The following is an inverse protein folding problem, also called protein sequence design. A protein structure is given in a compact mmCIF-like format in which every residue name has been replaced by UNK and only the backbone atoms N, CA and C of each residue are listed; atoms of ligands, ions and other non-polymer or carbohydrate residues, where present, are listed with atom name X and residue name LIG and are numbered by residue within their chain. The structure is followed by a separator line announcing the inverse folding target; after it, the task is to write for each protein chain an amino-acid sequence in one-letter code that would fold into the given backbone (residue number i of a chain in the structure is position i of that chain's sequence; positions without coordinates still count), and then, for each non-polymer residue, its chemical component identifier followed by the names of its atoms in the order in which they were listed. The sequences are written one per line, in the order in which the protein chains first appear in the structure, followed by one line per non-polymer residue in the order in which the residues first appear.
data_IF_657285033344
#
_entry.id   IF_657285033344
#
_cell.length_a   1.000
_cell.length_b   1.000
_cell.length_c   1.000
_cell.angle_alpha   90.00
_cell.angle_beta   90.00
_cell.angle_gamma   90.00
#
_symmetry.space_group_name_H-M   'P 1'
#
loop_
_entity.id
_entity.type
_entity.pdbx_description
1 polymer ?
#
# COMPACT_ATOMS: atom_id res chain seq x y z
N UNK A 1 -8.78 -9.58 -3.04
CA UNK A 1 -8.47 -9.31 -1.86
C UNK A 1 -9.85 -8.44 -1.35
N UNK A 2 -10.57 -9.21 -0.33
CA UNK A 2 -11.81 -8.83 -0.46
C UNK A 2 -11.57 -7.91 1.37
N UNK A 3 -11.03 -7.08 1.42
CA UNK A 3 -10.67 -6.27 2.69
C UNK A 3 -11.51 -4.83 2.88
N UNK A 4 -12.24 -4.87 4.19
CA UNK A 4 -13.30 -4.02 4.62
C UNK A 4 -12.11 -2.61 4.37
N UNK A 5 -11.66 -2.16 3.54
CA UNK A 5 -10.69 -0.96 3.30
C UNK A 5 -11.56 0.27 4.08
N UNK A 6 -10.91 0.94 5.22
CA UNK A 6 -11.90 2.09 5.69
C UNK A 6 -11.59 3.40 4.69
N UNK A 7 -12.69 3.83 4.00
CA UNK A 7 -12.73 5.00 3.19
C UNK A 7 -11.91 6.32 3.79
N UNK A 8 -12.14 6.39 4.61
CA UNK A 8 -12.13 7.79 5.41
C UNK A 8 -11.22 8.20 6.12
N UNK A 9 -10.10 6.38 6.33
CA UNK A 9 -8.42 7.00 6.29
C UNK A 9 -7.49 7.27 5.37
N UNK A 10 -6.61 7.55 5.64
CA UNK A 10 -5.74 7.67 4.54
C UNK A 10 -4.85 6.32 4.68
N UNK A 11 -4.41 6.40 2.92
CA UNK A 11 -3.98 5.11 2.00
C UNK A 11 -2.99 4.33 3.11
N UNK A 12 -1.89 4.52 4.07
CA UNK A 12 -1.14 3.70 4.44
C UNK A 12 -2.01 3.16 5.74
N UNK A 13 -3.20 3.79 5.98
CA UNK A 13 -3.42 3.05 7.50
C UNK A 13 -4.96 2.22 6.67
N UNK A 14 -5.61 2.71 5.91
CA UNK A 14 -6.76 1.32 5.38
C UNK A 14 -6.58 0.46 4.75
N UNK A 15 -4.83 0.14 4.47
CA UNK A 15 -4.07 -0.83 4.30
C UNK A 15 -3.68 -1.71 5.19
N UNK A 16 -3.82 -1.14 6.16
CA UNK A 16 -3.02 -1.70 7.24
C UNK A 16 -4.53 -2.75 7.86
N UNK A 17 -5.66 -2.85 7.60
CA UNK A 17 -6.82 -3.41 7.60
C UNK A 17 -6.77 -4.71 7.20
N UNK A 18 -5.61 -5.11 6.26
CA UNK A 18 -5.69 -6.50 5.34
C UNK A 18 -4.72 -6.92 6.42
N UNK A 19 -4.41 -8.16 6.30
CA UNK A 19 -4.14 -9.61 7.58
C UNK A 19 -2.59 -9.30 6.66
N UNK A 20 -1.95 -9.24 7.39
CA UNK A 20 -0.63 -9.18 6.79
C UNK A 20 0.32 -8.01 6.26
N UNK A 21 -0.43 -7.14 6.13
CA UNK A 21 0.19 -5.44 5.90
C UNK A 21 0.24 -4.43 6.98
N UNK A 22 2.00 -4.72 7.51
CA UNK A 22 2.06 -3.58 7.93
C UNK A 22 1.99 -1.90 7.77
N UNK A 23 2.23 -1.34 8.70
CA UNK A 23 2.02 0.13 8.19
C UNK A 23 3.27 0.60 7.31
N UNK A 24 4.43 0.27 7.77
CA UNK A 24 5.62 0.83 6.95
C UNK A 24 5.84 0.13 5.64
N UNK A 25 5.08 -1.50 5.24
CA UNK A 25 5.13 -1.81 4.08
C UNK A 25 4.13 -1.30 3.56
N UNK A 26 3.03 -0.47 4.01
CA UNK A 26 2.24 -0.08 3.17
C UNK A 26 2.32 1.48 2.45
N UNK A 27 3.32 2.30 3.65
CA UNK A 27 3.52 3.20 3.52
C UNK A 27 5.01 3.02 2.09
N UNK A 28 5.94 2.30 1.49
CA UNK A 28 6.74 2.03 0.91
C UNK A 28 5.84 1.08 0.04
N UNK A 29 4.71 0.49 -0.53
CA UNK A 29 3.80 -0.29 -1.68
C UNK A 29 3.49 1.60 -1.96
N UNK A 30 2.97 2.33 -1.67
CA UNK A 30 2.16 3.50 -1.72
C UNK A 30 3.30 4.30 -2.67
N UNK A 31 4.37 4.59 -1.84
CA UNK A 31 5.67 5.33 -2.41
C UNK A 31 5.97 4.90 -3.96
N UNK A 32 6.35 3.44 -4.10
CA UNK A 32 6.52 2.67 -5.10
C UNK A 32 5.17 2.51 -6.25
N UNK A 33 4.33 3.11 -5.77
CA UNK A 33 2.94 3.03 -6.72
C UNK A 33 2.52 4.70 -6.99
N UNK A 34 3.67 5.62 -6.82
CA UNK A 34 3.24 7.21 -6.79
C UNK A 34 1.74 7.43 -6.48
N UNK A 35 1.20 7.26 -5.69
CA UNK A 35 0.25 7.79 -4.97
C UNK A 35 0.59 8.72 -3.76
N UNK A 36 -0.04 9.85 -3.56
CA UNK A 36 0.21 11.02 -2.37
C UNK A 36 -0.12 10.47 -1.04
N UNK A 37 0.24 11.37 0.05
CA UNK A 37 0.13 10.79 1.36
C UNK A 37 -1.23 11.25 2.54
N UNK A 38 -1.85 12.63 1.44
CA UNK A 38 -2.59 12.96 1.85
C UNK A 38 -4.07 12.34 0.90
N UNK A 39 -3.86 11.92 -0.09
CA UNK A 39 -5.25 11.35 -0.66
C UNK A 39 -5.82 9.71 0.66
N UNK A 40 -6.97 10.21 0.66
CA UNK A 40 -7.84 8.64 1.19
C UNK A 40 -8.24 7.70 1.02
N UNK A 41 -8.31 6.81 1.05
CA UNK A 41 -8.38 5.25 0.27
C UNK A 41 -9.56 5.44 -0.56
N UNK A 42 -11.18 6.30 -0.05
CA UNK A 42 -12.01 6.11 -1.11
C UNK A 42 -11.60 7.50 -2.12
N UNK A 43 -10.79 8.08 -2.38
CA UNK A 43 -10.45 8.86 -3.86
C UNK A 43 -9.52 8.30 -4.34
N UNK A 44 -8.94 6.96 -4.12
CA UNK A 44 -8.07 5.61 -5.36
C UNK A 44 -9.08 5.53 -5.97
N UNK A 45 -8.28 5.98 -7.52
CA UNK A 45 -9.33 5.25 -8.67
C UNK A 45 -9.03 3.48 -8.24
N UNK A 46 -9.66 2.71 -8.86
CA UNK A 46 -9.27 1.20 -9.21
C UNK A 46 -7.96 1.10 -9.76
N UNK A 47 -7.54 1.28 -11.12
CA UNK A 47 -6.05 1.57 -11.57
C UNK A 47 -4.71 1.68 -10.30
N UNK A 48 -5.28 2.66 -9.28
CA UNK A 48 -4.37 2.56 -8.33
C UNK A 48 -3.95 1.87 -7.66
N UNK A 49 -5.26 1.00 -7.42
CA UNK A 49 -5.57 0.60 -6.61
C UNK A 49 -4.89 -0.92 -6.35
N UNK A 50 -5.25 -1.20 -7.87
CA UNK A 50 -4.21 -2.51 -8.55
C UNK A 50 -2.70 -2.06 -8.66
N UNK A 51 -2.66 -1.41 -9.03
CA UNK A 51 -0.77 -1.00 -8.97
C UNK A 51 -0.04 -0.74 -7.67
N UNK A 52 -0.84 -0.90 -6.62
CA UNK A 52 -0.41 -1.28 -5.53
C UNK A 52 -0.88 -2.50 -4.61
N UNK A 53 -1.34 -3.36 -5.61
CA UNK A 53 -2.01 -4.60 -5.27
C UNK A 53 -0.90 -5.19 -6.15
N UNK A 54 -0.55 -5.22 -7.16
CA UNK A 54 0.69 -5.60 -7.98
C UNK A 54 2.25 -5.48 -6.99
N UNK A 55 2.51 -3.69 -6.44
CA UNK A 55 3.38 -3.94 -5.91
C UNK A 55 3.84 -4.76 -5.26
N UNK A 56 2.68 -5.21 -4.29
CA UNK A 56 2.55 -6.04 -2.82
C UNK A 56 2.37 -7.36 -3.32
N UNK A 57 2.10 -7.75 -4.05
CA UNK A 57 2.50 -9.20 -4.85
C UNK A 57 3.44 -9.47 -5.02
N UNK A 58 4.15 -8.55 -5.65
CA UNK A 58 6.01 -8.70 -6.59
C UNK A 58 6.89 -7.84 -5.51
N UNK A 59 7.29 -7.96 -4.34
CA UNK A 59 7.88 -7.23 -3.70
C UNK A 59 9.34 -6.97 -3.79
N UNK A 60 10.29 -8.18 -4.77
CA UNK A 60 11.09 -8.17 -4.67
C UNK A 60 11.29 -7.66 -5.77
N UNK A 61 10.47 -7.47 -7.29
CA UNK A 61 10.70 -6.75 -8.24
C UNK A 61 10.74 -5.39 -8.55
N UNK A 62 9.95 -4.71 -7.19
CA UNK A 62 10.08 -2.93 -7.09
C UNK A 62 11.21 -2.50 -6.69
N UNK A 63 12.41 -3.33 -6.71
CA UNK A 63 13.52 -3.18 -5.35
C UNK A 63 13.19 -2.94 -4.14
N UNK A 64 12.44 -3.43 -3.11
CA UNK A 64 12.30 -3.27 -1.91
C UNK A 64 13.55 -3.13 -1.27
N UNK A 65 13.74 -2.08 -0.31
CA UNK A 65 15.00 -2.50 0.39
C UNK A 65 14.94 -3.64 1.10
N UNK A 66 15.63 -4.52 1.34
CA UNK A 66 16.01 -5.67 2.26
C UNK A 66 15.76 -4.84 3.02
N UNK A 67 14.89 -4.97 4.47
CA UNK A 67 15.67 -4.22 6.07
C UNK A 67 17.27 -5.06 6.31
N UNK A 68 18.05 -4.16 6.03
CA UNK A 68 19.89 -4.34 6.42
C UNK A 68 19.07 -4.28 8.03
N UNK A 69 18.90 -5.43 8.38
CA UNK A 69 19.67 -5.52 9.81
C UNK A 69 20.62 -5.24 9.71
N UNK A 70 20.98 -4.06 10.71
CA UNK A 70 22.63 -3.67 10.94
C UNK A 70 22.53 -4.07 12.56
#
# INVERSE_FOLDING_TARGET
MNSNIDDNRKVPYALTAIKGVARRFALICRRKAGIDVLKRAGELSEHDFEEIVRTMQNPLQYKFPKVVSK
#
